data_IF_365260905911
#
_entry.id   IF_365260905911
#
_cell.length_a   1.000
_cell.length_b   1.000
_cell.length_c   1.000
_cell.angle_alpha   90.00
_cell.angle_beta   90.00
_cell.angle_gamma   90.00
#
_symmetry.space_group_name_H-M   'P 1'
#
loop_
_entity.id
_entity.type
_entity.pdbx_description
1 polymer ?
#
# COMPACT_ATOMS: atom_id res chain seq x y z
N UNK A 1 -20.84 64.40 -18.76
CA UNK A 1 -20.48 64.02 -19.87
C UNK A 1 -18.92 64.45 -19.65
N UNK A 2 -18.29 63.30 -19.62
CA UNK A 2 -16.60 63.09 -19.34
C UNK A 2 -15.83 61.58 -19.22
N UNK A 3 -16.02 61.06 -20.51
CA UNK A 3 -14.72 60.05 -20.99
C UNK A 3 -13.94 59.71 -20.56
N UNK A 4 -12.91 59.04 -19.95
CA UNK A 4 -12.47 57.38 -20.34
C UNK A 4 -11.70 56.64 -19.44
N UNK A 5 -11.89 55.42 -19.58
CA UNK A 5 -10.42 54.57 -19.38
C UNK A 5 -10.96 53.60 -18.08
N UNK A 6 -10.85 52.08 -18.24
CA UNK A 6 -9.73 51.27 -18.36
C UNK A 6 -9.03 50.81 -17.48
N UNK A 7 -8.79 49.77 -16.20
CA UNK A 7 -8.13 48.49 -15.79
C UNK A 7 -9.06 47.74 -15.63
N UNK A 8 -9.00 46.93 -14.95
CA UNK A 8 -7.89 45.71 -15.50
C UNK A 8 -8.62 44.48 -14.91
N UNK A 9 -8.52 43.65 -16.07
CA UNK A 9 -9.73 42.08 -15.55
C UNK A 9 -8.31 40.95 -15.05
N UNK A 10 -8.70 42.00 -13.66
CA UNK A 10 -7.34 40.93 -12.61
C UNK A 10 -7.39 39.43 -12.40
N UNK A 11 -7.49 38.91 -13.19
CA UNK A 11 -7.27 37.43 -12.56
C UNK A 11 -7.00 36.60 -11.31
N UNK A 12 -8.11 36.47 -10.60
CA UNK A 12 -7.75 35.50 -9.56
C UNK A 12 -7.99 34.08 -9.62
N UNK A 13 -7.19 33.65 -10.62
CA UNK A 13 -6.17 32.09 -10.61
C UNK A 13 -6.32 31.63 -8.95
N UNK A 14 -7.63 31.41 -8.12
CA UNK A 14 -7.35 30.31 -6.79
C UNK A 14 -6.68 29.61 -7.09
N UNK A 15 -5.23 30.27 -7.13
CA UNK A 15 -3.71 28.82 -6.76
C UNK A 15 -4.11 28.01 -5.37
N UNK A 16 -4.91 26.93 -5.73
CA UNK A 16 -4.83 25.66 -4.92
C UNK A 16 -3.37 25.91 -3.76
N UNK A 17 -3.36 26.91 -2.88
CA UNK A 17 -2.43 26.20 -1.88
C UNK A 17 -2.32 24.82 -1.82
N UNK A 18 -1.13 24.47 -1.97
CA UNK A 18 -0.83 22.86 -2.15
C UNK A 18 -0.86 22.78 -0.57
N UNK A 19 -1.87 22.48 0.27
CA UNK A 19 -2.01 22.10 1.81
C UNK A 19 -0.85 21.18 1.62
N UNK A 20 0.38 21.43 2.65
CA UNK A 20 1.54 20.80 2.90
C UNK A 20 1.13 19.83 3.92
N UNK A 21 0.51 18.51 4.03
CA UNK A 21 0.54 17.85 4.72
C UNK A 21 1.37 18.10 6.13
N UNK A 22 0.80 17.94 7.20
CA UNK A 22 1.97 17.99 8.17
C UNK A 22 2.47 16.84 7.91
N UNK A 23 3.99 16.48 7.98
CA UNK A 23 4.87 15.54 7.89
C UNK A 23 4.59 14.39 9.41
N UNK A 24 3.38 13.47 8.92
CA UNK A 24 3.53 12.27 9.55
C UNK A 24 4.15 12.19 10.59
N UNK A 25 4.36 12.25 12.21
CA UNK A 25 5.39 12.09 12.90
C UNK A 25 5.68 10.38 12.49
N UNK A 26 6.29 9.21 12.14
CA UNK A 26 6.88 8.40 11.88
C UNK A 26 6.86 7.43 13.63
N UNK A 27 5.36 7.17 13.57
CA UNK A 27 4.64 6.44 15.19
C UNK A 27 5.85 5.02 14.81
N UNK A 28 5.73 4.85 16.25
CA UNK A 28 6.76 3.10 16.34
C UNK A 28 6.50 2.20 15.18
N UNK A 29 7.25 1.93 14.60
CA UNK A 29 7.34 1.21 12.99
C UNK A 29 6.23 0.09 13.52
N UNK A 30 5.72 -0.47 12.56
CA UNK A 30 4.50 -1.53 12.54
C UNK A 30 5.48 -2.58 12.64
N UNK A 31 5.00 -4.00 13.54
CA UNK A 31 5.29 -4.99 13.31
C UNK A 31 5.56 -5.64 11.75
N UNK A 32 6.61 -6.51 11.17
CA UNK A 32 5.91 -6.92 9.94
C UNK A 32 5.23 -7.95 10.33
N UNK A 33 4.16 -8.40 10.67
CA UNK A 33 3.02 -9.37 10.89
C UNK A 33 1.56 -8.03 11.08
N UNK A 34 1.81 -7.39 11.29
CA UNK A 34 0.59 -6.15 11.30
C UNK A 34 1.48 -5.72 9.87
N UNK A 35 2.27 -4.75 9.24
CA UNK A 35 2.38 -4.62 8.02
C UNK A 35 1.50 -5.80 7.03
N UNK A 36 2.15 -6.72 7.83
CA UNK A 36 1.60 -7.87 6.55
C UNK A 36 0.04 -8.08 6.48
N UNK A 37 -0.68 -7.74 7.91
CA UNK A 37 -2.33 -7.32 8.20
C UNK A 37 -3.11 -6.40 7.11
N UNK A 38 -1.87 -4.90 6.87
CA UNK A 38 -2.33 -3.88 6.20
C UNK A 38 -2.15 -4.20 4.52
N UNK A 39 -1.55 -5.15 4.56
CA UNK A 39 -1.10 -5.94 2.87
C UNK A 39 -2.40 -6.33 2.41
N UNK A 40 -2.62 -7.38 3.20
CA UNK A 40 -4.08 -8.38 3.00
C UNK A 40 -4.71 -7.36 3.26
N UNK A 41 -4.94 -7.02 4.19
CA UNK A 41 -6.30 -5.65 4.00
C UNK A 41 -6.50 -4.83 2.52
N UNK A 42 -5.28 -4.72 1.81
CA UNK A 42 -5.60 -3.85 0.23
C UNK A 42 -5.88 -4.65 -0.76
N UNK A 43 -5.49 -6.15 -0.46
CA UNK A 43 -6.05 -6.69 -1.96
C UNK A 43 -6.96 -7.48 -1.69
N UNK A 44 -8.04 -7.07 -0.24
CA UNK A 44 -9.00 -7.92 -0.11
C UNK A 44 -9.63 -9.05 0.81
N UNK A 45 -7.71 -9.49 0.90
CA UNK A 45 -7.60 -10.95 1.19
C UNK A 45 -8.84 -11.52 2.43
N UNK A 46 -9.25 -12.35 3.01
CA UNK A 46 -9.28 -12.58 3.78
C UNK A 46 -9.14 -13.43 5.22
N UNK A 47 -8.62 -12.71 6.30
CA UNK A 47 -8.24 -12.83 7.35
C UNK A 47 -8.84 -13.68 8.29
N UNK A 48 -8.75 -15.13 8.57
CA UNK A 48 -9.41 -15.90 9.27
C UNK A 48 -8.42 -16.66 10.87
N UNK A 49 -8.62 -15.57 11.66
CA UNK A 49 -7.09 -16.04 12.76
C UNK A 49 -5.77 -15.19 11.96
N UNK A 50 -5.03 -16.59 12.14
CA UNK A 50 -3.76 -15.90 11.85
C UNK A 50 -3.05 -16.55 10.45
N UNK A 51 -4.56 -17.44 9.72
CA UNK A 51 -4.31 -17.60 8.49
C UNK A 51 -5.15 -16.18 7.80
N UNK A 52 -4.02 -16.18 6.62
CA UNK A 52 -3.99 -15.12 5.47
C UNK A 52 -4.73 -16.39 4.12
N UNK A 53 -6.05 -15.89 3.28
CA UNK A 53 -6.81 -16.92 2.39
C UNK A 53 -6.93 -15.30 1.15
N UNK A 54 -6.44 -15.75 0.39
CA UNK A 54 -6.53 -14.77 -1.06
C UNK A 54 -7.93 -15.24 -2.18
N UNK A 55 -8.09 -14.58 -3.17
CA UNK A 55 -8.45 -14.78 -3.97
C UNK A 55 -8.41 -16.02 -4.41
N UNK A 56 -9.14 -17.43 -4.82
CA UNK A 56 -9.22 -18.07 -5.60
C UNK A 56 -8.51 -19.05 -4.38
N UNK A 57 -8.27 -18.99 -3.43
CA UNK A 57 -7.57 -19.89 -2.31
C UNK A 57 -5.98 -19.65 -2.69
N UNK A 58 -5.62 -19.07 -3.68
CA UNK A 58 -4.32 -18.58 -4.43
C UNK A 58 -2.99 -18.75 -3.31
N UNK A 59 -3.16 -18.15 -1.91
CA UNK A 59 -2.19 -17.67 -1.05
C UNK A 59 -3.58 -17.92 0.72
N UNK A 60 -2.53 -19.16 0.88
CA UNK A 60 -3.09 -20.11 2.42
C UNK A 60 -2.14 -20.01 3.55
N UNK A 61 -1.17 -18.56 4.15
CA UNK A 61 -0.28 -18.30 4.79
C UNK A 61 -0.38 -17.97 6.27
N UNK A 62 -0.25 -18.77 7.18
CA UNK A 62 0.16 -18.27 8.45
C UNK A 62 0.62 -16.29 8.30
N UNK A 63 0.55 -15.62 8.88
CA UNK A 63 0.43 -14.37 9.41
C UNK A 63 1.97 -14.20 9.24
N UNK A 64 2.89 -15.04 9.95
CA UNK A 64 3.76 -15.07 10.25
C UNK A 64 4.76 -15.07 8.94
N UNK A 65 4.57 -16.28 8.11
CA UNK A 65 4.95 -16.95 6.97
C UNK A 65 4.78 -15.57 5.65
N UNK A 66 3.72 -14.97 5.94
CA UNK A 66 3.34 -13.37 4.91
C UNK A 66 3.98 -12.61 5.05
N UNK A 67 4.19 -12.55 6.41
CA UNK A 67 5.88 -11.25 6.61
C UNK A 67 6.71 -11.30 6.28
N UNK A 68 7.17 -12.87 6.28
CA UNK A 68 8.31 -13.18 5.83
C UNK A 68 8.58 -13.03 4.60
N UNK A 69 7.13 -13.80 3.50
CA UNK A 69 7.32 -13.03 2.12
C UNK A 69 7.13 -11.91 1.51
N UNK A 70 6.37 -11.59 2.05
CA UNK A 70 6.55 -9.61 1.83
C UNK A 70 7.73 -9.16 2.08
N UNK A 71 8.25 -9.35 2.63
CA UNK A 71 9.98 -9.00 3.23
C UNK A 71 10.55 -9.45 2.15
N UNK A 72 10.72 -11.05 1.17
CA UNK A 72 11.80 -11.43 0.15
C UNK A 72 10.90 -10.75 -0.78
N UNK A 73 9.95 -10.10 -1.05
CA UNK A 73 9.60 -9.57 -1.96
C UNK A 73 9.85 -7.94 -2.27
N UNK A 74 10.42 -7.66 -0.92
CA UNK A 74 10.83 -6.24 -0.28
C UNK A 74 9.59 -5.02 -0.33
N UNK A 75 7.77 -5.68 -0.39
CA UNK A 75 7.16 -5.36 -0.30
C UNK A 75 7.03 -4.47 1.52
N UNK A 76 7.31 -5.61 2.54
CA UNK A 76 7.60 -4.81 3.70
C UNK A 76 9.06 -4.24 3.80
N UNK A 77 9.46 -3.43 4.97
CA UNK A 77 10.50 -3.36 5.54
C UNK A 77 10.11 -3.00 6.93
N UNK A 78 11.55 -2.99 7.58
CA UNK A 78 11.89 -2.95 9.06
C UNK A 78 11.28 -1.29 9.61
N UNK A 79 11.08 -0.70 8.08
CA UNK A 79 10.63 1.12 8.69
C UNK A 79 9.26 1.66 7.75
N UNK A 80 8.50 -0.25 7.81
CA UNK A 80 7.21 0.54 6.85
C UNK A 80 6.94 -0.72 5.53
N UNK A 81 5.95 -0.20 4.91
CA UNK A 81 4.98 -0.84 3.70
C UNK A 81 5.82 0.32 2.15
N UNK A 82 6.15 -0.69 1.25
CA UNK A 82 6.88 0.12 0.03
C UNK A 82 5.69 0.11 -1.15
N UNK A 83 4.80 1.07 -0.79
CA UNK A 83 3.56 0.90 -1.77
C UNK A 83 4.07 1.14 -3.36
N UNK A 84 4.73 1.71 -3.58
CA UNK A 84 5.57 1.78 -4.94
C UNK A 84 6.05 0.52 -5.54
N UNK A 85 6.22 -0.75 -4.65
CA UNK A 85 6.35 -1.88 -4.92
C UNK A 85 5.22 -2.85 -4.80
N UNK A 86 4.17 -2.96 -4.48
CA UNK A 86 3.14 -3.51 -4.86
C UNK A 86 2.44 -3.47 -5.83
N UNK A 87 2.17 -5.04 -6.24
CA UNK A 87 1.41 -4.99 -7.51
C UNK A 87 -0.20 -4.38 -7.35
N UNK A 88 -0.28 -3.81 -8.32
CA UNK A 88 -1.54 -3.45 -8.35
C UNK A 88 -2.89 -4.33 -8.32
N UNK A 89 -2.76 -5.89 -9.09
CA UNK A 89 -3.56 -6.47 -9.29
C UNK A 89 -3.15 -7.85 -7.97
N UNK A 90 -4.77 -8.69 -7.95
CA UNK A 90 -4.50 -9.32 -6.95
C UNK A 90 -4.11 -10.41 -7.24
N UNK A 91 -4.30 -10.87 -8.70
CA UNK A 91 -3.54 -12.40 -9.48
C UNK A 91 -1.85 -11.97 -9.69
N UNK A 92 -1.94 -11.41 -9.66
CA UNK A 92 0.02 -10.44 -9.98
C UNK A 92 0.26 -10.82 -8.32
N UNK A 93 0.04 -10.25 -7.17
CA UNK A 93 -0.05 -10.10 -6.07
C UNK A 93 0.15 -11.82 -5.35
N UNK A 94 -0.71 -12.80 -5.55
CA UNK A 94 -0.73 -14.12 -5.15
C UNK A 94 0.45 -15.16 -5.93
N UNK A 95 0.68 -14.96 -7.14
CA UNK A 95 1.70 -15.57 -7.96
C UNK A 95 2.76 -15.09 -7.76
N UNK A 96 2.93 -14.04 -7.02
CA UNK A 96 4.60 -13.68 -6.46
C UNK A 96 4.52 -14.32 -5.12
N UNK A 97 3.57 -14.30 -3.95
CA UNK A 97 3.43 -15.17 -2.95
C UNK A 97 3.76 -16.88 -3.37
N UNK A 98 3.31 -17.23 -4.62
CA UNK A 98 3.46 -18.89 -5.19
C UNK A 98 4.54 -19.05 -5.05
N UNK A 99 5.38 -18.25 -5.91
CA UNK A 99 6.52 -18.62 -5.96
C UNK A 99 7.57 -18.56 -4.92
N UNK A 100 7.71 -17.17 -3.33
CA UNK A 100 8.19 -17.65 -2.40
C UNK A 100 7.43 -18.92 -1.95
N UNK A 101 6.31 -19.10 -1.66
CA UNK A 101 5.90 -20.40 -0.79
C UNK A 101 6.47 -21.47 -1.28
N UNK A 102 6.67 -21.68 -2.69
CA UNK A 102 7.14 -22.63 -3.76
C UNK A 102 8.98 -23.02 -2.94
N UNK A 103 9.84 -21.53 -3.10
CA UNK A 103 10.93 -21.49 -3.16
C UNK A 103 11.23 -21.85 -1.39
N UNK A 104 10.15 -21.23 -0.33
CA UNK A 104 10.37 -21.92 0.84
C UNK A 104 9.93 -23.81 1.11
N UNK A 105 9.47 -24.42 0.18
CA UNK A 105 8.84 -25.46 0.61
C UNK A 105 7.57 -24.86 1.35
N UNK A 106 6.64 -24.00 1.78
CA UNK A 106 5.17 -23.86 1.89
C UNK A 106 4.36 -24.59 1.38
N UNK A 107 4.23 -25.74 1.12
CA UNK A 107 3.08 -26.81 0.46
C UNK A 107 1.85 -25.95 0.84
N UNK A 108 0.59 -25.74 -0.13
CA UNK A 108 -0.59 -25.30 0.16
C UNK A 108 -1.67 -26.76 0.12
#
# INVERSE_FOLDING_TARGET
MQDTGTDDAGDLVQSSESETLPVRPAGPGRSPTEQARFVAGYFGWSIAGDTIRGADAAVALYIEDLAIALGELGWITPTGIRWERLPYDDHEAAEALREVQRARGWDV
#
